data_IF_184504646554
#
_entry.id   IF_184504646554
#
_cell.length_a   1.000
_cell.length_b   1.000
_cell.length_c   1.000
_cell.angle_alpha   90.00
_cell.angle_beta   90.00
_cell.angle_gamma   90.00
#
_symmetry.space_group_name_H-M   'P 1'
#
loop_
_entity.id
_entity.type
_entity.pdbx_description
1 polymer ?
#
# COMPACT_ATOMS: atom_id res chain seq x y z
N UNK A 1 -12.05 -23.42 -11.79
CA UNK A 1 -11.95 -23.38 -13.50
C UNK A 1 -10.96 -24.60 -14.14
N UNK A 2 -9.88 -25.06 -13.36
CA UNK A 2 -9.00 -26.17 -13.65
C UNK A 2 -9.33 -27.32 -13.63
N UNK A 3 -9.75 -27.43 -12.22
CA UNK A 3 -10.46 -28.87 -12.26
C UNK A 3 -11.54 -29.09 -12.84
N UNK A 4 -12.21 -28.34 -13.76
CA UNK A 4 -13.06 -28.48 -14.54
C UNK A 4 -13.28 -28.91 -16.13
N UNK A 5 -11.47 -28.49 -16.18
CA UNK A 5 -10.85 -28.40 -17.47
C UNK A 5 -10.37 -29.99 -17.58
N UNK A 6 -9.59 -30.43 -16.26
CA UNK A 6 -8.92 -31.61 -15.55
C UNK A 6 -9.91 -32.90 -16.07
N UNK A 7 -11.08 -32.60 -15.33
CA UNK A 7 -12.24 -33.77 -15.17
C UNK A 7 -13.03 -33.97 -16.76
N UNK A 8 -12.43 -33.18 -17.43
CA UNK A 8 -12.87 -33.19 -18.94
C UNK A 8 -12.00 -33.36 -19.69
N UNK A 9 -10.85 -33.95 -19.65
CA UNK A 9 -9.33 -34.41 -20.29
C UNK A 9 -8.94 -35.72 -19.82
N UNK A 10 -9.58 -36.02 -18.62
CA UNK A 10 -9.96 -37.56 -18.02
C UNK A 10 -10.81 -38.08 -18.33
N UNK A 11 -12.11 -37.94 -18.18
CA UNK A 11 -13.21 -38.92 -19.00
C UNK A 11 -12.77 -38.95 -20.60
N UNK A 12 -12.42 -37.75 -21.48
CA UNK A 12 -11.94 -38.21 -22.90
C UNK A 12 -11.26 -39.11 -23.44
N UNK A 13 -9.61 -39.03 -22.39
CA UNK A 13 -8.89 -39.87 -22.38
C UNK A 13 -9.09 -41.21 -22.54
N UNK A 14 -10.06 -41.74 -21.62
CA UNK A 14 -11.09 -42.87 -21.48
C UNK A 14 -11.73 -43.30 -22.58
N UNK A 15 -12.19 -42.23 -23.25
CA UNK A 15 -12.95 -43.09 -24.29
C UNK A 15 -12.55 -43.11 -25.88
N UNK A 16 -10.91 -42.78 -25.89
CA UNK A 16 -10.63 -42.72 -27.05
C UNK A 16 -9.73 -43.89 -27.73
N UNK A 17 -9.63 -45.04 -26.84
CA UNK A 17 -9.21 -46.14 -27.72
C UNK A 17 -9.78 -46.36 -29.23
N UNK A 18 -10.55 -45.24 -29.65
CA UNK A 18 -11.62 -45.49 -31.04
C UNK A 18 -11.25 -44.39 -31.75
N UNK A 19 -10.55 -44.13 -32.49
CA UNK A 19 -11.34 -42.86 -33.37
C UNK A 19 -11.61 -41.83 -33.51
N UNK A 20 -11.02 -40.63 -33.03
CA UNK A 20 -11.14 -38.94 -33.48
C UNK A 20 -10.08 -38.24 -33.21
N UNK A 21 -8.44 -38.67 -33.46
CA UNK A 21 -7.31 -37.83 -33.23
C UNK A 21 -7.07 -36.79 -33.45
N UNK A 22 -8.30 -35.49 -34.20
CA UNK A 22 -7.91 -34.12 -34.39
C UNK A 22 -8.73 -33.21 -33.52
N UNK A 23 -9.53 -34.21 -32.64
CA UNK A 23 -10.80 -33.49 -31.76
C UNK A 23 -9.41 -33.05 -30.34
N UNK A 24 -9.12 -34.38 -29.95
CA UNK A 24 -7.63 -34.25 -29.32
C UNK A 24 -6.73 -32.70 -29.30
N UNK A 25 -6.64 -32.93 -30.75
CA UNK A 25 -4.85 -32.28 -31.18
C UNK A 25 -5.49 -30.74 -31.09
N UNK A 26 -6.89 -30.66 -30.77
CA UNK A 26 -7.44 -28.82 -31.05
C UNK A 26 -7.73 -28.34 -29.65
N UNK A 27 -7.90 -30.02 -28.81
CA UNK A 27 -7.84 -29.24 -27.20
C UNK A 27 -6.76 -29.29 -26.87
N UNK A 28 -5.62 -29.90 -26.86
CA UNK A 28 -4.26 -30.00 -26.33
C UNK A 28 -3.59 -28.53 -27.31
N UNK A 29 -3.55 -28.11 -28.01
CA UNK A 29 -3.79 -27.04 -28.56
C UNK A 29 -4.05 -25.49 -27.67
N UNK A 30 -5.24 -25.96 -27.58
CA UNK A 30 -5.94 -25.07 -26.90
C UNK A 30 -5.34 -24.72 -25.18
N UNK A 31 -5.12 -25.84 -25.19
CA UNK A 31 -4.85 -25.97 -23.51
C UNK A 31 -3.28 -25.26 -23.69
N UNK A 32 -2.67 -25.65 -24.67
CA UNK A 32 -0.94 -24.70 -24.78
C UNK A 32 -1.23 -23.39 -24.71
N UNK A 33 -1.57 -23.14 -25.79
CA UNK A 33 -2.23 -21.74 -25.62
C UNK A 33 -2.45 -20.83 -24.39
N UNK A 34 -3.96 -21.42 -23.50
CA UNK A 34 -3.87 -21.03 -21.91
C UNK A 34 -2.73 -21.34 -21.14
N UNK A 35 -1.74 -22.23 -21.12
CA UNK A 35 -0.98 -22.21 -20.29
C UNK A 35 0.29 -21.04 -20.86
N UNK A 36 0.18 -20.81 -21.75
CA UNK A 36 1.49 -19.74 -22.33
C UNK A 36 0.98 -18.48 -21.88
N UNK A 37 -0.20 -18.02 -21.70
CA UNK A 37 -0.98 -16.84 -21.68
C UNK A 37 -1.08 -16.83 -20.06
N UNK A 38 -1.30 -17.21 -19.61
CA UNK A 38 -1.14 -17.74 -17.88
C UNK A 38 0.34 -17.36 -17.76
N UNK A 39 1.42 -18.18 -17.99
CA UNK A 39 2.67 -17.66 -17.85
C UNK A 39 3.23 -16.59 -18.26
N UNK A 40 2.54 -16.16 -19.39
CA UNK A 40 2.81 -14.16 -20.18
C UNK A 40 2.75 -13.64 -19.10
N UNK A 41 1.20 -13.62 -18.65
CA UNK A 41 0.39 -12.83 -17.66
C UNK A 41 1.55 -12.39 -16.19
N UNK A 42 2.22 -14.34 -15.68
CA UNK A 42 2.85 -14.36 -14.56
C UNK A 42 4.24 -13.10 -14.69
N UNK A 43 4.72 -13.87 -15.88
CA UNK A 43 6.59 -13.15 -15.86
C UNK A 43 5.98 -11.47 -16.25
N UNK A 44 5.13 -11.20 -16.52
CA UNK A 44 4.65 -9.78 -16.42
C UNK A 44 4.36 -8.80 -14.84
N UNK A 45 3.42 -9.56 -14.52
CA UNK A 45 3.10 -9.17 -12.98
C UNK A 45 4.39 -9.53 -12.48
N UNK A 46 5.51 -10.21 -12.40
CA UNK A 46 6.89 -10.68 -11.68
C UNK A 46 7.90 -9.46 -11.98
N UNK A 47 7.80 -9.20 -13.44
CA UNK A 47 8.44 -7.59 -13.64
C UNK A 47 7.98 -6.44 -13.32
N UNK A 48 7.05 -6.01 -13.06
CA UNK A 48 6.02 -5.16 -12.68
C UNK A 48 6.12 -4.83 -11.41
N UNK A 49 6.15 -5.99 -11.05
CA UNK A 49 6.14 -6.03 -9.20
C UNK A 49 7.60 -5.89 -8.44
N UNK A 50 8.75 -6.91 -9.64
CA UNK A 50 10.33 -6.41 -9.51
C UNK A 50 10.48 -4.97 -9.52
N UNK A 51 10.39 -4.30 -10.45
CA UNK A 51 10.78 -2.97 -10.95
C UNK A 51 10.19 -2.00 -10.02
N UNK A 52 9.07 -2.02 -9.58
CA UNK A 52 8.06 -1.18 -8.53
C UNK A 52 8.62 -1.42 -7.15
N UNK A 53 9.32 -3.02 -6.82
CA UNK A 53 9.95 -3.06 -5.86
C UNK A 53 11.81 -2.51 -5.37
N UNK A 54 12.16 -2.59 -6.68
CA UNK A 54 13.71 -2.50 -6.75
C UNK A 54 14.07 -1.07 -7.33
N UNK A 55 13.09 -0.76 -8.04
CA UNK A 55 12.91 0.78 -8.87
C UNK A 55 13.80 0.43 -9.61
N UNK A 56 14.39 -1.07 -10.07
CA UNK A 56 15.02 -1.24 -10.78
C UNK A 56 14.46 -2.37 -12.07
N UNK A 57 14.97 -3.02 -13.18
CA UNK A 57 14.56 -3.89 -14.30
C UNK A 57 15.45 -5.35 -13.51
N UNK A 58 14.80 -6.32 -12.96
CA UNK A 58 15.23 -7.60 -12.79
C UNK A 58 16.42 -8.32 -13.88
N UNK A 59 17.59 -8.42 -13.70
CA UNK A 59 18.27 -9.29 -14.18
C UNK A 59 18.12 -10.64 -15.15
N UNK A 60 17.00 -10.98 -14.96
CA UNK A 60 16.37 -12.06 -15.46
C UNK A 60 15.52 -12.17 -17.01
N UNK A 61 16.16 -12.36 -17.81
CA UNK A 61 15.45 -12.71 -19.10
C UNK A 61 14.37 -13.33 -19.30
N UNK A 62 13.09 -13.60 -19.45
CA UNK A 62 12.22 -14.51 -18.97
C UNK A 62 11.68 -14.70 -20.78
N UNK A 63 11.26 -15.39 -21.06
CA UNK A 63 10.72 -15.64 -22.24
C UNK A 63 9.72 -16.70 -22.11
N UNK A 64 8.45 -16.43 -22.86
CA UNK A 64 7.09 -17.94 -22.66
C UNK A 64 7.37 -18.19 -24.23
N UNK A 65 8.70 -18.30 -24.61
CA UNK A 65 9.09 -19.34 -26.16
C UNK A 65 10.46 -19.88 -25.69
N UNK A 66 11.00 -19.87 -24.44
CA UNK A 66 11.81 -20.67 -24.02
C UNK A 66 11.17 -21.82 -22.81
N UNK A 67 12.14 -22.17 -22.88
CA UNK A 67 11.77 -23.70 -21.23
C UNK A 67 10.93 -22.82 -19.78
N UNK A 68 10.15 -23.05 -19.91
CA UNK A 68 9.90 -22.55 -18.18
C UNK A 68 9.53 -23.49 -17.35
N UNK A 69 10.96 -23.86 -16.72
CA UNK A 69 11.30 -25.34 -15.65
C UNK A 69 11.22 -24.79 -14.20
N UNK A 70 11.55 -25.40 -13.31
CA UNK A 70 11.55 -25.40 -11.82
C UNK A 70 13.00 -24.72 -11.87
N UNK A 71 14.04 -24.56 -12.30
CA UNK A 71 14.91 -23.83 -12.83
C UNK A 71 14.81 -22.71 -12.79
N UNK A 72 14.11 -22.04 -13.66
CA UNK A 72 13.19 -20.42 -13.94
C UNK A 72 13.09 -19.75 -12.70
N UNK A 73 12.13 -21.03 -12.00
CA UNK A 73 11.31 -20.26 -10.91
C UNK A 73 12.25 -20.20 -9.26
N UNK A 74 13.54 -21.10 -9.44
CA UNK A 74 14.12 -21.00 -8.61
C UNK A 74 15.05 -19.67 -8.57
N UNK A 75 15.58 -19.47 -9.98
CA UNK A 75 16.05 -18.28 -10.20
C UNK A 75 15.40 -17.06 -10.04
N UNK A 76 14.19 -16.99 -10.29
CA UNK A 76 13.08 -15.83 -9.97
C UNK A 76 13.34 -15.95 -8.21
N UNK A 77 12.79 -16.79 -7.77
CA UNK A 77 13.19 -16.62 -6.46
C UNK A 77 14.48 -16.05 -5.60
N UNK A 78 15.83 -16.70 -6.17
CA UNK A 78 17.36 -16.15 -6.05
C UNK A 78 17.19 -14.48 -6.86
N UNK A 79 16.50 -14.08 -7.40
CA UNK A 79 16.39 -12.42 -7.98
C UNK A 79 15.96 -11.79 -7.13
N UNK A 80 14.60 -12.38 -6.46
CA UNK A 80 13.64 -11.49 -4.89
C UNK A 80 14.74 -11.56 -4.10
N UNK A 81 15.55 -12.65 -3.80
CA UNK A 81 16.23 -12.79 -2.32
C UNK A 81 17.04 -11.79 -2.34
N UNK A 82 18.07 -11.78 -3.65
CA UNK A 82 19.18 -10.87 -3.67
C UNK A 82 18.68 -9.54 -3.18
N UNK A 83 18.20 -8.86 -3.53
CA UNK A 83 17.28 -7.60 -3.31
C UNK A 83 16.31 -7.31 -2.24
N UNK A 84 15.48 -8.27 -1.61
CA UNK A 84 14.96 -8.47 -0.39
C UNK A 84 15.82 -8.38 0.67
N UNK A 85 17.26 -9.57 0.30
CA UNK A 85 17.73 -9.35 2.00
C UNK A 85 17.85 -8.46 2.96
N UNK A 86 18.05 -7.59 2.51
CA UNK A 86 17.77 -5.93 3.27
C UNK A 86 16.15 -5.90 3.98
N UNK A 87 16.01 -6.11 5.15
CA UNK A 87 14.43 -5.93 5.66
C UNK A 87 14.16 -4.97 6.18
N UNK A 88 12.63 -4.07 5.41
CA UNK A 88 12.55 -2.67 5.88
C UNK A 88 12.68 -2.62 7.47
N UNK A 89 12.70 -1.81 8.18
CA UNK A 89 12.46 -1.50 9.40
C UNK A 89 11.04 -0.72 9.93
N UNK A 90 10.36 -1.23 11.33
CA UNK A 90 9.20 -0.33 11.44
C UNK A 90 9.52 1.00 11.77
N UNK A 91 9.26 1.99 11.76
CA UNK A 91 9.14 3.00 12.05
C UNK A 91 8.49 4.02 12.40
N UNK A 92 8.06 4.63 13.66
CA UNK A 92 7.16 5.40 13.69
C UNK A 92 7.23 7.07 14.05
N UNK A 93 6.88 7.92 13.59
CA UNK A 93 7.18 9.50 13.69
C UNK A 93 6.24 10.31 13.42
N UNK A 94 6.12 11.31 13.88
CA UNK A 94 4.71 12.62 13.88
C UNK A 94 5.45 13.76 13.35
N UNK A 95 4.18 14.31 12.27
CA UNK A 95 4.63 15.52 11.49
C UNK A 95 3.57 16.29 12.28
N UNK A 96 3.77 17.99 12.90
CA UNK A 96 2.94 18.49 13.07
C UNK A 96 2.88 19.52 12.41
N UNK A 97 1.36 19.96 12.06
CA UNK A 97 1.02 21.21 11.15
C UNK A 97 -0.12 22.22 11.82
N UNK A 98 0.49 23.70 11.85
CA UNK A 98 0.28 24.81 12.34
C UNK A 98 -0.30 25.92 11.07
N UNK A 99 -0.78 27.14 11.76
CA UNK A 99 -1.45 28.05 10.87
C UNK A 99 -2.20 27.71 10.15
N UNK A 100 -1.44 28.19 8.85
CA UNK A 100 -2.27 28.39 7.36
C UNK A 100 -3.36 27.04 7.42
N UNK A 101 -3.04 25.77 7.55
CA UNK A 101 -3.24 24.65 7.90
C UNK A 101 -4.69 24.16 8.88
N UNK A 102 -4.22 25.38 9.92
CA UNK A 102 -5.69 25.41 10.95
C UNK A 102 -6.63 26.28 10.48
N UNK A 103 -6.25 27.37 10.13
CA UNK A 103 -7.41 28.02 9.83
C UNK A 103 -8.23 27.66 8.50
N UNK A 104 -8.10 27.03 7.78
CA UNK A 104 -8.09 26.40 6.42
C UNK A 104 -9.19 25.16 7.14
N UNK A 105 -8.57 24.89 7.94
CA UNK A 105 -9.77 23.44 8.73
C UNK A 105 -10.66 23.86 9.58
N UNK A 106 -10.93 24.80 10.26
CA UNK A 106 -11.34 25.49 11.37
C UNK A 106 -13.13 26.59 10.08
N UNK A 107 -12.25 26.66 8.83
CA UNK A 107 -13.15 27.16 7.73
C UNK A 107 -14.36 26.37 6.81
N UNK A 108 -13.24 25.52 6.12
CA UNK A 108 -14.12 24.48 5.41
C UNK A 108 -14.25 22.82 6.44
N UNK A 109 -13.61 22.60 7.53
CA UNK A 109 -13.96 21.32 7.79
C UNK A 109 -12.94 20.70 7.25
N UNK A 110 -12.43 20.37 6.55
CA UNK A 110 -11.49 20.32 5.86
C UNK A 110 -9.97 21.19 5.10
N UNK A 111 -8.82 20.38 5.35
CA UNK A 111 -7.46 20.48 4.46
C UNK A 111 -7.15 19.83 3.30
N UNK A 112 -5.50 20.45 3.12
CA UNK A 112 -5.05 19.21 1.80
C UNK A 112 -3.83 19.88 2.91
N UNK A 113 -2.78 18.32 3.15
CA UNK A 113 -1.95 18.71 3.39
C UNK A 113 -0.53 18.10 2.60
N UNK A 114 0.02 19.03 2.30
CA UNK A 114 1.43 18.41 1.65
C UNK A 114 2.41 17.87 2.26
N UNK A 115 3.01 16.38 2.35
CA UNK A 115 3.92 15.56 2.97
C UNK A 115 4.90 15.51 1.90
N UNK A 116 6.21 16.21 2.09
CA UNK A 116 6.74 16.47 0.71
C UNK A 116 8.06 15.58 0.98
N UNK A 117 9.02 15.72 0.09
CA UNK A 117 10.15 14.49 -0.16
C UNK A 117 11.10 15.02 1.30
N UNK A 118 11.63 16.10 0.89
CA UNK A 118 12.46 16.20 1.59
C UNK A 118 11.85 16.58 3.60
N UNK A 119 10.81 16.17 3.72
CA UNK A 119 10.17 16.39 5.00
C UNK A 119 11.30 16.06 6.23
N UNK A 120 11.84 16.46 7.30
CA UNK A 120 13.02 16.40 7.84
C UNK A 120 12.55 15.43 8.86
N UNK A 121 11.51 15.02 9.21
CA UNK A 121 10.96 13.43 9.95
C UNK A 121 11.85 11.61 8.88
N UNK A 122 11.49 12.31 8.04
CA UNK A 122 11.12 11.13 7.05
C UNK A 122 12.87 11.18 6.03
N UNK A 123 13.59 12.21 5.80
CA UNK A 123 14.59 12.86 5.25
C UNK A 123 15.75 11.97 4.81
N UNK A 124 16.03 10.83 6.04
CA UNK A 124 16.90 9.81 5.84
C UNK A 124 16.55 8.39 5.48
N UNK A 125 15.45 8.07 5.28
CA UNK A 125 14.67 7.18 4.85
C UNK A 125 14.98 7.00 3.07
N UNK A 126 14.83 5.55 2.78
CA UNK A 126 14.41 5.34 1.65
C UNK A 126 13.15 4.22 1.89
N UNK A 127 12.18 4.26 0.68
CA UNK A 127 11.05 3.54 0.23
C UNK A 127 10.32 3.06 1.23
N UNK A 128 9.53 4.66 1.62
CA UNK A 128 9.00 4.54 2.86
C UNK A 128 7.54 3.90 1.95
N UNK A 129 6.94 2.87 3.22
CA UNK A 129 5.52 2.42 3.09
C UNK A 129 4.81 2.45 3.90
N UNK A 130 3.63 3.37 4.12
CA UNK A 130 2.85 3.55 5.01
C UNK A 130 1.88 2.47 5.52
N UNK A 131 2.56 1.58 6.88
CA UNK A 131 1.33 0.55 7.55
C UNK A 131 0.13 1.80 8.05
N UNK A 132 0.21 2.42 8.33
CA UNK A 132 -0.96 3.16 9.16
C UNK A 132 -0.89 5.04 8.73
N UNK A 133 -1.66 5.53 8.85
CA UNK A 133 -1.38 6.93 8.97
C UNK A 133 -3.03 7.41 9.71
N UNK A 134 -2.40 8.16 11.11
CA UNK A 134 -3.56 8.50 11.99
C UNK A 134 -3.35 10.00 12.02
N UNK A 135 -4.61 10.73 12.17
CA UNK A 135 -4.44 12.03 12.58
C UNK A 135 -5.23 12.57 13.64
N UNK A 136 -4.48 13.38 14.51
CA UNK A 136 -5.17 14.01 15.89
C UNK A 136 -5.13 15.60 15.59
N UNK A 137 -6.47 16.05 15.62
CA UNK A 137 -6.87 17.10 16.24
C UNK A 137 -6.38 17.82 17.33
N UNK A 138 -5.65 18.63 17.58
CA UNK A 138 -5.07 18.71 18.69
C UNK A 138 -5.52 20.24 19.63
N UNK A 139 -5.87 20.01 20.73
CA UNK A 139 -6.75 21.34 21.04
C UNK A 139 -8.35 21.28 20.72
N UNK A 140 -8.77 20.00 19.81
CA UNK A 140 -10.31 19.62 19.63
C UNK A 140 -11.08 18.54 20.62
N UNK A 141 -12.25 18.55 20.98
CA UNK A 141 -12.85 17.54 21.25
C UNK A 141 -12.80 17.55 23.10
N UNK A 142 -13.63 17.42 23.89
CA UNK A 142 -14.11 16.80 25.33
C UNK A 142 -13.53 15.45 25.95
N UNK A 143 -13.04 15.01 27.10
CA UNK A 143 -13.15 13.83 27.21
C UNK A 143 -14.38 13.15 27.05
N UNK A 144 -13.75 12.26 26.79
CA UNK A 144 -14.74 11.18 26.13
C UNK A 144 -15.82 11.20 24.80
N UNK A 145 -15.30 12.47 24.05
CA UNK A 145 -15.83 12.58 22.97
C UNK A 145 -14.86 11.96 22.06
N UNK A 146 -15.84 11.64 21.09
CA UNK A 146 -15.37 10.74 19.43
C UNK A 146 -14.97 11.47 18.48
N UNK A 147 -13.75 11.80 17.63
CA UNK A 147 -13.52 12.93 16.73
C UNK A 147 -13.64 11.30 15.27
N UNK A 148 -14.47 11.70 14.66
CA UNK A 148 -14.18 10.98 13.36
C UNK A 148 -13.75 11.86 12.13
N UNK A 149 -12.87 11.53 11.13
CA UNK A 149 -11.56 11.85 10.00
C UNK A 149 -12.21 10.97 8.72
N UNK A 150 -11.75 11.79 7.31
CA UNK A 150 -11.78 11.15 6.06
C UNK A 150 -10.53 11.73 6.13
N UNK A 151 -9.76 10.68 5.61
CA UNK A 151 -8.47 11.08 4.62
C UNK A 151 -8.22 10.22 3.02
N UNK A 152 -7.97 11.11 2.38
CA UNK A 152 -7.84 10.76 1.17
C UNK A 152 -6.55 11.53 0.84
N UNK A 153 -5.95 11.06 -0.85
CA UNK A 153 -5.03 11.59 -1.16
C UNK A 153 -4.76 11.95 -2.79
N UNK A 154 -4.17 12.32 -3.19
CA UNK A 154 -3.74 13.07 -4.21
C UNK A 154 -3.82 11.95 -5.93
N UNK A 155 -3.85 10.96 -5.52
CA UNK A 155 -3.43 10.02 -6.40
C UNK A 155 -2.27 9.86 -7.11
N UNK A 156 -1.36 10.28 -6.63
CA UNK A 156 0.23 11.08 -7.18
C UNK A 156 0.81 10.33 -6.01
N UNK A 157 1.80 9.39 -5.71
CA UNK A 157 2.48 9.61 -4.53
C UNK A 157 4.36 10.11 -5.58
N UNK A 158 5.36 10.30 -4.16
CA UNK A 158 6.45 10.60 -4.50
C UNK A 158 7.38 9.72 -3.85
N UNK A 159 8.17 8.64 -4.23
CA UNK A 159 9.57 7.69 -3.50
C UNK A 159 10.55 8.15 -3.89
N UNK A 160 11.78 7.74 -3.15
CA UNK A 160 12.82 7.87 -3.50
C UNK A 160 13.61 6.29 -2.93
N UNK A 161 14.89 5.72 -3.92
CA UNK A 161 15.30 5.12 -3.80
C UNK A 161 17.05 5.36 -2.45
N UNK A 162 17.66 4.27 -2.39
CA UNK A 162 18.64 4.65 -1.32
C UNK A 162 19.68 5.61 -1.87
N UNK A 163 19.65 5.90 -3.17
CA UNK A 163 20.48 6.53 -3.99
C UNK A 163 20.20 7.95 -3.87
N UNK A 164 18.65 8.77 -3.60
CA UNK A 164 18.13 9.67 -3.28
C UNK A 164 17.65 10.10 -4.94
N UNK A 165 17.57 9.17 -5.81
CA UNK A 165 16.57 9.48 -7.47
C UNK A 165 15.29 9.19 -6.78
N UNK A 166 14.36 10.25 -7.29
CA UNK A 166 12.93 10.54 -7.21
C UNK A 166 12.20 9.80 -8.08
N UNK A 167 11.11 9.06 -8.02
CA UNK A 167 10.41 8.07 -8.64
C UNK A 167 8.78 8.69 -8.18
N UNK A 168 7.90 8.48 -9.51
CA UNK A 168 6.82 8.75 -9.04
C UNK A 168 5.76 8.02 -9.62
N UNK A 169 4.40 7.45 -8.41
CA UNK A 169 3.75 6.41 -9.24
C UNK A 169 2.24 7.19 -8.67
N UNK A 170 1.15 6.15 -9.53
CA UNK A 170 -0.25 6.85 -9.41
C UNK A 170 -0.85 5.59 -8.82
N UNK A 171 -1.73 5.82 -7.93
CA UNK A 171 -2.90 4.97 -7.60
C UNK A 171 -3.99 5.35 -7.90
N UNK A 172 -5.28 4.76 -7.73
CA UNK A 172 -6.57 5.52 -7.88
C UNK A 172 -6.69 5.70 -6.30
N UNK A 173 -7.86 6.96 -6.24
CA UNK A 173 -8.33 7.63 -5.29
C UNK A 173 -8.40 6.85 -4.20
N UNK A 174 -8.35 6.63 -2.96
CA UNK A 174 -9.21 5.86 -1.46
C UNK A 174 -9.56 6.87 -0.48
N UNK A 175 -10.20 7.55 0.02
CA UNK A 175 -10.62 7.71 0.94
C UNK A 175 -11.02 6.63 2.11
N UNK A 176 -10.32 6.99 3.28
CA UNK A 176 -10.36 6.18 3.93
C UNK A 176 -11.33 6.70 5.40
N UNK A 177 -11.71 6.14 6.36
CA UNK A 177 -12.05 6.59 7.75
C UNK A 177 -10.82 6.79 9.14
N UNK A 178 -10.86 7.62 9.63
CA UNK A 178 -10.55 7.56 10.60
C UNK A 178 -10.79 7.66 11.86
N UNK A 179 -11.10 7.32 13.23
CA UNK A 179 -11.98 7.36 14.26
C UNK A 179 -10.76 7.78 15.99
N UNK A 180 -11.22 8.71 16.59
CA UNK A 180 -9.85 8.67 17.63
C UNK A 180 -11.60 9.41 18.45
N UNK A 181 -10.98 8.70 20.57
CA UNK A 181 -11.88 9.39 21.31
C UNK A 181 -10.99 9.76 22.48
N UNK A 182 -11.12 11.09 22.70
CA UNK A 182 -10.14 11.91 23.74
C UNK A 182 -10.29 11.63 25.09
N UNK A 183 -9.19 11.25 25.74
CA UNK A 183 -9.42 10.35 27.16
C UNK A 183 -8.76 11.48 28.03
N UNK A 184 -7.77 12.41 28.03
CA UNK A 184 -7.48 13.36 28.67
C UNK A 184 -7.22 14.68 27.86
N UNK A 185 -7.43 15.56 28.49
CA UNK A 185 -7.81 17.19 28.43
C UNK A 185 -6.30 17.72 27.70
N UNK A 186 -6.32 18.24 26.79
CA UNK A 186 -5.56 18.78 25.70
C UNK A 186 -4.43 19.18 26.93
N UNK A 187 -4.44 20.31 27.94
CA UNK A 187 -3.82 20.48 28.60
C UNK A 187 -3.05 20.01 29.17
N UNK A 188 -2.83 18.06 29.39
CA UNK A 188 -2.08 17.28 30.04
C UNK A 188 -0.50 17.08 29.56
N UNK A 189 -0.01 17.49 29.71
CA UNK A 189 1.69 16.56 29.14
C UNK A 189 1.95 15.19 29.10
N UNK A 190 1.52 14.62 28.23
CA UNK A 190 1.68 13.16 28.00
C UNK A 190 1.54 13.40 26.51
N UNK A 191 1.99 11.78 26.35
CA UNK A 191 2.06 10.89 25.07
C UNK A 191 0.57 11.07 24.31
N UNK A 192 0.50 10.42 23.14
CA UNK A 192 -0.46 10.64 21.65
C UNK A 192 -1.77 9.28 22.43
N UNK A 193 -0.82 8.08 22.58
CA UNK A 193 -1.19 7.08 22.97
C UNK A 193 -2.04 7.31 24.32
N UNK A 194 -1.54 8.02 25.32
CA UNK A 194 -2.31 8.20 26.87
C UNK A 194 -3.35 9.49 26.82
N UNK A 195 -3.34 9.93 25.58
CA UNK A 195 -4.72 11.37 24.97
C UNK A 195 -5.90 10.95 24.62
N UNK A 196 -5.51 10.09 23.58
CA UNK A 196 -5.92 9.60 22.78
C UNK A 196 -6.22 7.85 22.54
N UNK A 197 -7.54 7.47 22.48
CA UNK A 197 -7.62 5.97 22.28
C UNK A 197 -8.26 6.20 21.16
N UNK A 198 -7.74 5.17 19.86
CA UNK A 198 -8.11 5.00 18.55
C UNK A 198 -9.19 4.28 18.66
N UNK A 199 -10.41 4.39 18.01
CA UNK A 199 -11.86 3.60 18.03
C UNK A 199 -11.63 3.12 16.60
N UNK A 200 -11.44 3.77 15.34
CA UNK A 200 -11.23 3.02 14.02
C UNK A 200 -9.79 3.57 13.60
N UNK A 201 -9.19 2.28 13.15
CA UNK A 201 -7.99 2.80 12.61
C UNK A 201 -7.60 2.75 11.78
N UNK A 202 -6.54 3.40 10.72
CA UNK A 202 -6.38 3.64 9.54
C UNK A 202 -5.32 2.94 9.27
N UNK A 203 -5.42 1.89 9.19
CA UNK A 203 -4.15 0.72 8.59
C UNK A 203 -4.62 -0.09 6.88
N UNK A 204 -3.18 0.79 6.46
CA UNK A 204 -3.31 0.06 5.04
C UNK A 204 -3.20 -1.33 4.81
N UNK A 205 -2.47 -2.35 5.65
CA UNK A 205 -2.05 -3.28 5.49
C UNK A 205 -1.79 -3.81 6.76
N UNK A 206 -2.30 -5.37 7.44
CA UNK A 206 -1.29 -6.13 8.49
C UNK A 206 -0.21 -6.89 7.87
N UNK A 207 0.84 -6.60 9.25
CA UNK A 207 2.28 -7.72 8.61
C UNK A 207 1.96 -9.13 8.15
N UNK A 208 0.45 -9.55 8.98
CA UNK A 208 0.01 -11.27 8.54
C UNK A 208 -0.17 -11.29 7.40
N UNK A 209 -0.33 -10.40 6.56
CA UNK A 209 -0.97 -10.36 5.02
C UNK A 209 0.26 -10.22 4.37
N UNK A 210 1.47 -9.85 4.58
CA UNK A 210 3.06 -9.92 3.66
C UNK A 210 2.76 -8.58 2.63
N UNK A 211 1.55 -7.65 2.79
CA UNK A 211 1.48 -7.28 1.59
C UNK A 211 1.74 -5.97 1.79
N UNK A 212 2.52 -5.47 2.93
CA UNK A 212 3.11 -3.81 3.38
C UNK A 212 3.78 -3.67 1.52
N UNK A 213 4.32 -4.64 0.60
CA UNK A 213 4.16 -4.06 -0.46
C UNK A 213 3.51 -2.90 -1.42
N UNK A 214 2.22 -3.14 -1.05
CA UNK A 214 1.37 -2.56 -2.03
C UNK A 214 0.86 -1.07 -1.44
N UNK A 215 1.72 -0.79 -0.27
CA UNK A 215 0.96 0.18 0.29
C UNK A 215 1.58 1.40 -0.17
N UNK A 216 0.87 2.57 -0.25
CA UNK A 216 1.63 3.99 -0.38
C UNK A 216 2.40 4.45 0.43
N UNK A 217 3.34 5.34 0.37
CA UNK A 217 4.18 6.07 0.57
C UNK A 217 3.60 7.48 1.33
N UNK A 218 4.17 8.07 2.31
CA UNK A 218 3.38 8.92 2.93
C UNK A 218 3.78 10.70 1.96
N UNK A 219 4.59 10.38 0.49
CA UNK A 219 5.14 11.42 0.39
C UNK A 219 4.19 11.89 -0.44
N UNK A 220 2.92 12.60 -0.90
CA UNK A 220 1.51 13.23 -1.22
C UNK A 220 1.06 14.15 -0.38
N UNK A 221 -0.26 14.59 -1.14
CA UNK A 221 -0.88 15.59 -0.83
C UNK A 221 -2.58 14.98 -0.16
N UNK A 222 -2.43 15.52 1.08
CA UNK A 222 -3.39 14.65 1.79
C UNK A 222 -4.77 15.07 1.96
N UNK A 223 -5.95 15.23 1.48
CA UNK A 223 -6.90 15.71 2.05
C UNK A 223 -7.72 14.92 3.08
N UNK A 224 -7.74 16.33 4.55
CA UNK A 224 -8.35 15.45 5.73
C UNK A 224 -9.67 16.09 5.76
N UNK A 225 -10.46 15.65 6.18
CA UNK A 225 -11.98 16.42 6.55
C UNK A 225 -12.75 15.26 7.71
N UNK A 226 -13.72 16.80 7.69
CA UNK A 226 -14.76 15.58 9.10
C UNK A 226 -15.33 14.95 8.97
N UNK A 227 -15.74 14.17 9.63
CA UNK A 227 -17.56 13.44 9.07
C UNK A 227 -18.43 14.21 8.87
N UNK A 228 -19.43 14.38 7.90
CA UNK A 228 -20.20 15.57 7.26
C UNK A 228 -21.51 15.58 8.62
N UNK A 229 -21.47 14.30 9.19
CA UNK A 229 -23.10 14.77 10.68
C UNK A 229 -22.02 15.17 11.83
N UNK A 230 -20.95 15.12 12.38
CA UNK A 230 -20.36 15.40 13.55
C UNK A 230 -20.17 16.72 13.54
N UNK A 231 -21.08 17.66 14.12
CA UNK A 231 -20.26 18.96 14.94
C UNK A 231 -19.29 19.01 15.95
N UNK A 232 -18.06 19.01 15.81
CA UNK A 232 -17.17 19.75 16.71
C UNK A 232 -16.73 21.03 16.55
N UNK A 233 -17.03 21.36 18.16
CA UNK A 233 -15.97 22.72 18.11
C UNK A 233 -14.42 22.92 17.81
N UNK A 234 -14.04 23.57 16.48
CA UNK A 234 -13.06 23.38 16.75
C UNK A 234 -12.17 25.01 17.23
N UNK A 235 -12.89 25.76 17.90
CA UNK A 235 -12.30 27.37 17.94
C UNK A 235 -10.73 27.08 19.07
N UNK A 236 -10.54 25.87 19.97
CA UNK A 236 -9.60 25.59 20.37
C UNK A 236 -8.18 24.62 19.69
N UNK A 237 -8.48 24.68 18.62
CA UNK A 237 -8.07 23.60 17.66
C UNK A 237 -6.53 24.64 17.63
N UNK A 238 -5.52 23.88 17.91
CA UNK A 238 -3.84 24.13 18.19
C UNK A 238 -2.78 23.75 16.83
N UNK A 239 -2.93 22.53 16.17
CA UNK A 239 -2.61 21.56 15.65
C UNK A 239 -2.98 20.65 15.09
N UNK A 240 -2.84 20.38 13.69
CA UNK A 240 -2.96 19.26 12.99
C UNK A 240 -2.00 17.79 13.18
N UNK A 241 -1.80 17.08 14.12
CA UNK A 241 -0.55 16.37 14.27
C UNK A 241 -1.09 15.01 13.27
N UNK A 242 -0.36 14.77 12.21
CA UNK A 242 0.02 13.07 11.65
C UNK A 242 0.82 12.37 12.03
N UNK A 243 0.49 11.17 12.58
CA UNK A 243 1.16 9.83 13.44
C UNK A 243 1.29 8.78 12.62
N UNK A 244 2.45 8.68 11.74
CA UNK A 244 2.58 7.62 10.58
C UNK A 244 3.37 6.64 11.48
N UNK A 245 3.08 5.66 10.92
CA UNK A 245 3.43 4.11 11.03
C UNK A 245 4.25 3.72 9.43
N UNK A 246 5.74 3.69 9.38
CA UNK A 246 6.11 3.46 8.14
C UNK A 246 7.12 2.38 7.87
N UNK A 247 6.93 1.40 6.95
CA UNK A 247 8.55 0.51 6.93
C UNK A 247 9.03 1.09 5.82
N UNK A 248 10.15 1.43 6.09
CA UNK A 248 11.57 2.11 5.48
C UNK A 248 13.11 1.35 5.79
N UNK A 249 13.96 1.62 4.86
CA UNK A 249 15.06 1.42 4.51
C UNK A 249 15.82 2.34 5.11
N UNK A 250 16.81 1.96 5.66
CA UNK A 250 18.06 3.59 5.88
C UNK A 250 19.00 3.97 5.24
N UNK A 251 19.01 5.33 4.61
CA UNK A 251 19.89 5.86 3.45
C UNK A 251 21.34 5.67 3.94
#
# INVERSE_FOLDING_TARGET
MYNKIEERLEQRIQIENKSQDGEIKLLLFEHLINIKYCMTLFMEKYRSAYKYWTLSESKLKLSVTKEFNETVINKMFEDLDDVFNDRPRLKKTTIEFKDKYIDEFKQNNSVIIDIPLDCNELNNYARLRLRALRIYLKGVGSINESIGLYINHSDTFSDRDKNNNVYYFKSDPKREGFEYKVYKDHSAECDLNEKYKIVFDNIYYKLEDKDYSFAPTPFSQWEISLYPNRKHDLTSLESIIIDLEVYCFVI
#
